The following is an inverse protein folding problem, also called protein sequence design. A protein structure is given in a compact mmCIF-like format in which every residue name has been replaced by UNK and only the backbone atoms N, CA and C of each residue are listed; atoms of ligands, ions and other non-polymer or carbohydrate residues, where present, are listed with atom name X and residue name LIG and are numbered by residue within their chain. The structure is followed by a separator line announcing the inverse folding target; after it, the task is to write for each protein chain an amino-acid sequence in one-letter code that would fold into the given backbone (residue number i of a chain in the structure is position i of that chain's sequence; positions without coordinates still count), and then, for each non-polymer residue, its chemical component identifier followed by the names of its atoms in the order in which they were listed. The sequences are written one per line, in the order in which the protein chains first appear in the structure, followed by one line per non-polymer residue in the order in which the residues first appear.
data_IF_269087150809
#
_entry.id   IF_269087150809
#
_cell.length_a   1.000
_cell.length_b   1.000
_cell.length_c   1.000
_cell.angle_alpha   90.00
_cell.angle_beta   90.00
_cell.angle_gamma   90.00
#
_symmetry.space_group_name_H-M   'P 1'
#
loop_
_entity.id
_entity.type
_entity.pdbx_description
1 polymer ?
#
# COMPACT_ATOMS: atom_id res chain seq x y z
N UNK A 1 31.79 -4.48 24.09
CA UNK A 1 30.56 -3.46 23.34
C UNK A 1 31.35 -2.11 23.01
N UNK A 2 32.35 -1.70 23.44
CA UNK A 2 32.63 -0.48 22.84
C UNK A 2 33.45 -0.60 21.74
N UNK A 3 34.04 -1.77 20.92
CA UNK A 3 34.23 -2.01 19.76
C UNK A 3 33.31 -2.11 18.48
N UNK A 4 32.08 -2.44 18.68
CA UNK A 4 30.51 -2.41 18.04
C UNK A 4 30.35 -0.88 17.97
N UNK A 5 29.99 -0.13 19.15
CA UNK A 5 29.97 0.72 18.83
C UNK A 5 31.20 2.27 17.87
N UNK A 6 31.86 1.86 18.28
CA UNK A 6 33.15 2.15 17.25
C UNK A 6 32.61 1.82 15.71
N UNK A 7 32.84 0.89 15.81
CA UNK A 7 32.15 0.00 14.28
C UNK A 7 30.95 1.18 13.28
N UNK A 8 29.94 1.55 14.55
CA UNK A 8 28.72 2.12 13.76
C UNK A 8 29.01 2.97 13.61
N UNK A 9 29.45 3.69 14.59
CA UNK A 9 30.21 5.44 14.75
C UNK A 9 30.57 5.51 13.29
N UNK A 10 31.63 4.71 12.70
CA UNK A 10 32.46 4.79 11.59
C UNK A 10 31.96 5.14 10.66
N UNK A 11 30.66 4.10 10.28
CA UNK A 11 29.78 3.85 9.29
C UNK A 11 28.87 4.81 9.40
N UNK A 12 28.47 5.45 10.19
CA UNK A 12 27.08 6.59 10.25
C UNK A 12 28.46 8.00 10.44
N UNK A 13 29.21 8.51 10.77
CA UNK A 13 29.72 9.56 10.51
C UNK A 13 29.88 9.76 9.70
N UNK A 14 30.37 9.59 8.16
CA UNK A 14 30.65 9.52 6.78
C UNK A 14 28.88 9.94 5.98
N UNK A 15 28.10 8.94 6.56
CA UNK A 15 26.54 9.39 6.29
C UNK A 15 26.12 10.59 6.42
N UNK A 16 26.15 11.10 7.98
CA UNK A 16 25.72 11.91 8.40
C UNK A 16 26.44 13.31 7.66
N UNK A 17 27.84 13.28 7.75
CA UNK A 17 28.56 14.36 7.23
C UNK A 17 28.24 14.87 5.65
N UNK A 18 27.67 13.58 4.77
CA UNK A 18 26.71 13.23 3.47
C UNK A 18 25.75 14.48 3.49
N UNK A 19 24.86 13.94 4.21
CA UNK A 19 23.31 14.35 4.87
C UNK A 19 23.51 15.53 5.36
N UNK A 20 24.44 16.34 6.11
CA UNK A 20 24.91 17.72 6.44
C UNK A 20 25.39 18.92 5.37
N UNK A 21 25.67 17.85 3.71
CA UNK A 21 25.99 19.23 2.98
C UNK A 21 24.63 19.71 2.21
N UNK A 22 25.06 21.08 2.25
CA UNK A 22 23.84 21.74 1.42
C UNK A 22 23.62 21.66 -0.04
N UNK A 23 22.19 21.02 0.31
CA UNK A 23 21.18 20.48 -0.76
C UNK A 23 20.94 18.92 -1.11
N UNK A 24 21.65 18.52 -0.97
CA UNK A 24 21.37 16.76 -0.45
C UNK A 24 19.83 16.62 0.52
N UNK A 25 19.18 17.28 1.15
CA UNK A 25 18.12 17.35 2.16
C UNK A 25 16.63 17.26 1.02
N UNK A 26 16.83 18.62 0.57
CA UNK A 26 15.62 18.61 -0.74
C UNK A 26 15.90 17.46 -2.24
N UNK A 27 16.91 17.20 -2.15
CA UNK A 27 17.28 15.93 -3.16
C UNK A 27 16.61 14.60 -2.55
N UNK A 28 16.78 14.17 -1.52
CA UNK A 28 16.73 12.80 -0.84
C UNK A 28 15.19 12.85 -0.44
N UNK A 29 14.40 14.21 0.01
CA UNK A 29 12.96 14.90 0.08
C UNK A 29 12.39 14.10 -1.35
N UNK A 30 12.65 14.25 -2.14
CA UNK A 30 12.42 14.28 -3.68
C UNK A 30 12.24 13.38 -4.63
N UNK A 31 13.39 12.12 -3.96
CA UNK A 31 13.40 11.34 -4.40
C UNK A 31 12.53 10.23 -3.20
N UNK A 32 12.22 10.47 -2.10
CA UNK A 32 11.42 9.92 -1.45
C UNK A 32 9.84 10.15 -2.03
N UNK A 33 9.29 11.48 -2.59
CA UNK A 33 8.57 11.90 -3.26
C UNK A 33 7.66 10.63 -4.42
N UNK A 34 9.03 10.55 -5.02
CA UNK A 34 9.09 10.18 -6.44
C UNK A 34 8.75 8.63 -6.30
N UNK A 35 9.38 8.25 -5.33
CA UNK A 35 9.39 6.57 -4.68
C UNK A 35 7.96 6.33 -4.17
N UNK A 36 7.27 7.19 -3.46
CA UNK A 36 6.01 7.18 -3.35
C UNK A 36 4.75 7.36 -4.07
N UNK A 37 4.95 8.34 -4.96
CA UNK A 37 4.23 8.22 -6.29
C UNK A 37 4.25 6.76 -7.13
N UNK A 38 5.55 6.25 -7.47
CA UNK A 38 5.90 5.19 -8.43
C UNK A 38 4.50 4.13 -7.44
N UNK A 39 4.58 4.15 -6.03
CA UNK A 39 4.02 2.88 -5.52
C UNK A 39 2.53 3.26 -5.66
N UNK A 40 2.43 4.41 -6.01
CA UNK A 40 1.07 4.64 -5.31
C UNK A 40 0.41 4.61 -6.81
N UNK A 41 1.16 4.84 -8.04
CA UNK A 41 0.54 4.55 -9.47
C UNK A 41 0.39 3.39 -10.02
N UNK A 42 1.29 2.42 -9.12
CA UNK A 42 1.49 0.74 -9.21
C UNK A 42 0.19 0.29 -8.67
N UNK A 43 -0.28 1.01 -7.04
CA UNK A 43 -1.64 0.21 -6.61
C UNK A 43 -2.64 1.41 -7.21
N UNK A 44 -3.00 2.57 -7.88
CA UNK A 44 -4.14 2.71 -8.80
C UNK A 44 -3.79 1.66 -10.03
N UNK A 45 -2.78 1.76 -10.62
CA UNK A 45 -2.64 0.95 -11.79
C UNK A 45 -3.74 -0.44 -11.37
N UNK A 46 -3.09 -1.44 -10.69
CA UNK A 46 -3.67 -2.73 -10.30
C UNK A 46 -5.20 -2.94 -9.89
N UNK A 47 -5.64 -1.83 -8.45
CA UNK A 47 -6.89 -1.70 -8.37
C UNK A 47 -7.96 -1.20 -9.88
N UNK A 48 -7.30 -0.45 -10.55
CA UNK A 48 -8.15 0.21 -11.59
C UNK A 48 -8.62 -1.20 -12.27
N UNK A 49 -7.50 -1.77 -12.73
CA UNK A 49 -7.57 -3.02 -13.70
C UNK A 49 -8.49 -4.07 -12.59
N UNK A 50 -7.99 -4.59 -11.92
CA UNK A 50 -9.30 -5.47 -10.85
C UNK A 50 -10.59 -5.22 -10.91
N UNK A 51 -10.86 -3.80 -10.73
CA UNK A 51 -12.06 -3.08 -10.38
C UNK A 51 -13.09 -3.08 -11.74
N UNK A 52 -12.14 -3.03 -12.95
CA UNK A 52 -12.53 -3.01 -14.16
C UNK A 52 -13.46 -4.73 -14.79
N UNK A 53 -12.38 -5.32 -13.97
CA UNK A 53 -12.62 -6.39 -14.40
C UNK A 53 -13.96 -7.06 -13.62
N UNK A 54 -14.22 -6.78 -12.13
CA UNK A 54 -15.33 -7.11 -11.50
C UNK A 54 -16.52 -6.42 -12.38
N UNK A 55 -16.31 -5.00 -12.88
CA UNK A 55 -17.20 -4.36 -13.66
C UNK A 55 -17.88 -5.04 -14.73
N UNK A 56 -16.78 -5.90 -15.55
CA UNK A 56 -17.04 -6.65 -17.16
C UNK A 56 -17.76 -7.54 -16.62
N UNK A 57 -17.57 -8.49 -15.21
CA UNK A 57 -18.34 -9.83 -15.18
C UNK A 57 -19.76 -9.39 -14.20
N UNK A 58 -19.72 -8.36 -13.62
CA UNK A 58 -21.11 -8.05 -12.93
C UNK A 58 -22.44 -7.54 -14.51
N UNK A 59 -21.65 -7.47 -15.26
CA UNK A 59 -22.15 -6.73 -16.83
C UNK A 59 -22.56 -8.06 -17.88
N UNK A 60 -22.30 -8.67 -17.28
CA UNK A 60 -21.94 -10.18 -18.35
C UNK A 60 -23.43 -11.09 -17.25
N UNK A 61 -23.22 -11.03 -16.04
CA UNK A 61 -24.45 -11.47 -15.06
C UNK A 61 -25.89 -10.63 -15.23
N UNK A 62 -25.43 -9.11 -15.73
CA UNK A 62 -26.56 -8.74 -16.07
C UNK A 62 -27.73 -8.97 -16.97
N UNK A 63 -27.09 -10.17 -17.61
CA UNK A 63 -27.63 -10.71 -18.76
C UNK A 63 -28.67 -12.04 -18.41
N UNK A 64 -28.56 -12.42 -17.31
CA UNK A 64 -29.36 -12.74 -16.19
C UNK A 64 -30.42 -12.55 -15.46
N UNK A 65 -31.24 -11.44 -15.56
CA UNK A 65 -31.78 -10.83 -13.99
C UNK A 65 -33.05 -11.40 -13.59
N UNK A 66 -33.26 -12.40 -14.01
CA UNK A 66 -34.12 -13.24 -13.51
C UNK A 66 -33.53 -14.97 -13.45
N UNK A 67 -33.88 -15.66 -12.33
CA UNK A 67 -33.72 -17.45 -12.56
C UNK A 67 -33.89 -18.22 -13.94
N UNK A 68 -34.76 -17.74 -14.59
CA UNK A 68 -35.33 -18.34 -15.86
C UNK A 68 -34.41 -17.76 -16.88
N UNK A 69 -34.21 -16.00 -16.69
CA UNK A 69 -32.97 -15.90 -17.88
C UNK A 69 -31.46 -16.17 -17.60
N UNK A 70 -31.53 -16.67 -16.66
CA UNK A 70 -30.20 -16.68 -16.20
C UNK A 70 -29.54 -18.56 -16.71
N UNK A 71 -30.89 -19.19 -16.07
CA UNK A 71 -30.67 -20.36 -17.10
C UNK A 71 -30.85 -20.59 -18.68
N UNK A 72 -31.96 -19.55 -18.66
CA UNK A 72 -31.38 -19.15 -20.73
C UNK A 72 -30.63 -19.01 -21.09
N UNK A 73 -29.75 -17.97 -20.50
CA UNK A 73 -28.50 -17.28 -21.13
C UNK A 73 -27.72 -17.94 -20.16
N UNK A 74 -27.54 -19.46 -19.96
CA UNK A 74 -25.93 -19.97 -19.18
C UNK A 74 -24.68 -20.04 -19.93
N UNK A 75 -25.25 -20.36 -21.02
CA UNK A 75 -24.40 -20.82 -21.99
C UNK A 75 -23.46 -19.86 -22.37
N UNK A 76 -24.26 -18.40 -22.67
CA UNK A 76 -23.36 -17.11 -22.91
C UNK A 76 -22.70 -16.69 -21.49
N UNK A 77 -23.60 -16.44 -20.88
CA UNK A 77 -23.00 -16.13 -19.44
C UNK A 77 -21.29 -16.92 -19.34
N UNK A 78 -21.76 -18.57 -18.85
CA UNK A 78 -20.23 -19.11 -19.10
C UNK A 78 -19.31 -19.03 -19.53
N UNK A 79 -19.57 -19.10 -21.09
CA UNK A 79 -18.39 -18.74 -21.75
C UNK A 79 -17.70 -17.24 -21.78
N UNK A 80 -18.59 -16.23 -21.38
CA UNK A 80 -18.00 -14.41 -20.98
C UNK A 80 -17.70 -14.88 -20.17
N UNK A 81 -17.81 -15.35 -18.80
CA UNK A 81 -16.91 -15.42 -17.60
C UNK A 81 -16.03 -15.86 -17.41
N UNK A 82 -15.70 -17.10 -18.28
CA UNK A 82 -14.45 -17.93 -18.30
C UNK A 82 -13.30 -17.08 -18.98
N UNK A 83 -13.64 -16.08 -20.30
CA UNK A 83 -13.15 -15.20 -20.78
C UNK A 83 -12.11 -14.35 -20.02
N UNK A 84 -12.97 -14.04 -18.69
CA UNK A 84 -12.54 -12.71 -17.97
C UNK A 84 -11.55 -13.52 -16.93
N UNK A 85 -10.16 -13.29 -17.01
CA UNK A 85 -8.86 -13.16 -16.35
C UNK A 85 -9.11 -13.05 -14.97
N UNK A 86 -8.19 -13.80 -13.83
CA UNK A 86 -8.98 -14.01 -12.15
C UNK A 86 -10.29 -14.83 -12.14
N UNK A 87 -11.63 -13.99 -12.33
CA UNK A 87 -12.45 -14.60 -12.68
C UNK A 87 -13.01 -15.95 -13.05
N UNK A 88 -12.18 -16.50 -14.14
CA UNK A 88 -12.46 -17.65 -14.97
C UNK A 88 -12.34 -18.67 -14.36
N UNK A 89 -11.36 -18.76 -13.05
CA UNK A 89 -11.08 -19.90 -11.90
C UNK A 89 -11.66 -20.24 -11.05
N UNK A 90 -12.36 -19.24 -10.43
CA UNK A 90 -13.25 -19.21 -9.28
C UNK A 90 -15.08 -19.37 -9.93
N UNK A 91 -15.33 -18.81 -11.40
CA UNK A 91 -16.33 -18.88 -12.11
C UNK A 91 -16.38 -20.59 -12.44
N UNK A 92 -14.74 -21.64 -12.69
CA UNK A 92 -15.29 -22.57 -13.05
C UNK A 92 -15.50 -23.14 -11.97
N UNK A 93 -14.90 -23.30 -10.77
CA UNK A 93 -15.13 -24.17 -9.51
C UNK A 93 -16.54 -23.93 -8.99
N UNK A 94 -16.97 -22.43 -9.06
CA UNK A 94 -18.55 -22.19 -8.78
C UNK A 94 -19.34 -22.93 -9.71
N UNK A 95 -19.28 -22.97 -11.12
CA UNK A 95 -20.07 -23.77 -11.84
C UNK A 95 -19.97 -25.29 -11.88
N UNK A 96 -19.29 -26.05 -11.00
CA UNK A 96 -18.97 -27.38 -10.73
C UNK A 96 -20.37 -27.46 -9.73
N UNK A 97 -20.78 -26.54 -8.79
CA UNK A 97 -21.36 -26.63 -7.61
C UNK A 97 -22.91 -26.23 -8.14
N UNK A 98 -23.35 -25.85 -9.52
CA UNK A 98 -24.34 -25.17 -9.86
C UNK A 98 -25.38 -26.77 -10.68
N UNK A 99 -26.21 -26.86 -10.36
CA UNK A 99 -27.29 -27.56 -10.64
C UNK A 99 -27.65 -27.18 -12.01
N UNK A 100 -27.66 -27.76 -13.16
CA UNK A 100 -27.72 -27.30 -14.35
C UNK A 100 -29.26 -27.02 -14.81
N UNK A 101 -29.66 -26.41 -15.57
CA UNK A 101 -31.44 -26.56 -15.43
C UNK A 101 -31.46 -27.31 -16.41
N UNK A 102 -32.67 -28.49 -16.27
CA UNK A 102 -33.23 -29.31 -17.09
C UNK A 102 -34.64 -29.08 -17.72
N UNK A 103 -34.56 -28.94 -18.55
CA UNK A 103 -36.06 -28.98 -19.24
C UNK A 103 -37.01 -29.95 -19.08
N UNK A 104 -37.76 -29.24 -18.30
CA UNK A 104 -39.06 -29.78 -17.55
C UNK A 104 -39.97 -30.96 -19.21
N UNK A 105 -40.63 -31.98 -18.87
CA UNK A 105 -41.84 -32.43 -20.05
C UNK A 105 -42.86 -31.19 -20.56
N UNK A 106 -42.76 -30.26 -19.76
CA UNK A 106 -43.65 -29.13 -19.84
C UNK A 106 -42.96 -28.01 -20.82
N UNK A 107 -41.85 -27.72 -21.14
CA UNK A 107 -40.90 -27.47 -22.14
C UNK A 107 -40.37 -25.75 -20.87
N UNK A 108 -40.56 -25.62 -19.64
CA UNK A 108 -40.42 -24.46 -18.84
C UNK A 108 -38.97 -24.94 -18.68
N UNK A 109 -37.69 -23.81 -18.44
CA UNK A 109 -36.30 -24.66 -18.42
C UNK A 109 -36.58 -24.13 -16.42
N UNK A 110 -36.12 -25.37 -16.04
CA UNK A 110 -36.10 -25.18 -14.11
C UNK A 110 -34.79 -24.16 -13.75
N UNK A 111 -35.11 -23.00 -12.30
CA UNK A 111 -34.24 -22.51 -12.42
C UNK A 111 -32.44 -22.95 -11.93
N UNK A 112 -31.86 -22.51 -12.18
CA UNK A 112 -30.42 -22.63 -11.60
C UNK A 112 -30.69 -23.05 -10.38
N UNK A 113 -29.94 -23.98 -9.42
CA UNK A 113 -29.93 -24.14 -8.13
C UNK A 113 -28.21 -24.51 -7.89
N UNK A 114 -27.58 -23.73 -6.62
CA UNK A 114 -26.39 -24.01 -6.20
C UNK A 114 -26.21 -24.40 -4.86
N UNK A 115 -25.90 -25.75 -5.19
CA UNK A 115 -25.41 -26.03 -3.99
C UNK A 115 -24.25 -25.80 -2.86
N UNK A 116 -23.88 -24.89 -3.05
CA UNK A 116 -22.96 -24.21 -2.34
C UNK A 116 -22.84 -22.62 -2.59
N UNK A 117 -22.44 -21.86 -1.59
CA UNK A 117 -22.50 -20.52 -2.04
C UNK A 117 -21.37 -19.64 -2.58
N UNK A 118 -22.03 -18.62 -3.85
CA UNK A 118 -20.64 -18.43 -4.20
C UNK A 118 -19.61 -17.45 -3.82
N UNK A 119 -19.85 -16.82 -2.69
CA UNK A 119 -19.04 -15.79 -1.96
C UNK A 119 -17.70 -17.11 -1.38
N UNK A 120 -17.86 -18.22 -1.57
CA UNK A 120 -17.15 -19.17 -1.00
C UNK A 120 -15.74 -18.76 -2.29
N UNK A 121 -16.47 -18.53 -3.35
CA UNK A 121 -15.67 -19.01 -4.42
C UNK A 121 -15.20 -17.38 -5.08
N UNK A 122 -15.99 -16.46 -4.74
CA UNK A 122 -15.94 -15.13 -5.03
C UNK A 122 -15.43 -13.90 -4.09
N UNK A 123 -14.37 -14.63 -3.47
CA UNK A 123 -13.36 -14.01 -2.57
C UNK A 123 -12.03 -13.02 -3.09
N UNK A 124 -11.49 -12.22 -3.06
CA UNK A 124 -11.03 -10.91 -3.31
C UNK A 124 -9.46 -11.57 -2.82
N UNK A 125 -9.30 -13.09 -1.87
CA UNK A 125 -7.63 -13.56 -1.96
C UNK A 125 -7.57 -14.43 -2.90
N UNK A 126 -8.42 -15.46 -3.07
CA UNK A 126 -8.44 -16.53 -4.23
C UNK A 126 -8.40 -15.81 -5.72
N UNK A 127 -9.12 -14.84 -5.71
CA UNK A 127 -9.05 -13.70 -6.94
C UNK A 127 -7.88 -13.37 -7.50
N UNK A 128 -6.90 -13.69 -5.92
CA UNK A 128 -5.61 -12.64 -6.31
C UNK A 128 -5.78 -10.84 -6.92
N UNK A 129 -6.97 -10.77 -6.39
CA UNK A 129 -7.07 -9.11 -6.33
C UNK A 129 -7.07 -8.51 -5.34
N UNK A 130 -6.33 -7.13 -5.12
CA UNK A 130 -6.15 -6.25 -4.66
C UNK A 130 -4.27 -6.44 -4.55
N UNK A 131 -3.55 -5.42 -4.15
CA UNK A 131 -2.05 -5.27 -4.12
C UNK A 131 -1.67 -6.23 -2.44
N UNK A 132 -1.21 -7.39 -2.58
CA UNK A 132 -0.97 -8.26 -1.26
C UNK A 132 -0.25 -7.45 -0.34
N UNK A 133 0.79 -6.91 -1.57
CA UNK A 133 1.81 -5.92 -0.83
C UNK A 133 1.55 -4.49 -0.39
N UNK A 134 0.08 -3.93 -0.46
CA UNK A 134 -0.67 -3.06 0.67
C UNK A 134 -0.47 -2.98 1.74
N UNK A 135 -0.75 -4.49 2.43
CA UNK A 135 -0.78 -4.93 3.92
C UNK A 135 0.33 -5.04 4.62
N UNK A 136 1.50 -4.65 3.87
CA UNK A 136 2.75 -4.52 4.30
C UNK A 136 3.08 -2.74 4.24
N UNK A 137 3.12 -2.06 3.55
CA UNK A 137 3.07 -1.19 3.29
C UNK A 137 3.07 -0.09 4.88
N UNK A 138 1.47 0.15 5.48
CA UNK A 138 1.63 0.71 6.52
C UNK A 138 2.44 0.80 6.93
N UNK A 139 3.51 -0.63 7.83
CA UNK A 139 4.10 -0.95 8.70
C UNK A 139 5.96 -0.15 8.21
N UNK A 140 5.84 -0.39 6.80
CA UNK A 140 7.10 0.28 5.95
C UNK A 140 6.95 1.62 6.70
N UNK A 141 5.89 2.51 6.28
CA UNK A 141 5.75 3.71 6.31
C UNK A 141 6.35 4.31 7.81
N UNK A 142 5.55 3.98 8.50
CA UNK A 142 5.77 3.64 10.25
C UNK A 142 7.27 3.84 10.62
N UNK A 143 8.08 2.59 10.19
CA UNK A 143 9.12 2.47 10.42
C UNK A 143 10.42 3.29 9.56
N UNK A 144 9.95 3.05 8.13
CA UNK A 144 11.06 5.01 7.34
C UNK A 144 11.02 6.15 8.51
N UNK A 145 9.56 5.97 8.38
CA UNK A 145 9.38 7.97 9.39
C UNK A 145 9.86 7.66 11.15
N UNK A 146 9.79 7.03 11.70
CA UNK A 146 10.41 6.75 12.93
C UNK A 146 11.76 6.69 12.10
N UNK A 147 12.35 5.89 12.12
CA UNK A 147 13.66 5.87 11.49
C UNK A 147 14.74 7.33 10.85
N UNK A 148 14.05 7.67 10.51
CA UNK A 148 14.60 9.24 9.58
C UNK A 148 14.32 10.32 10.74
N UNK A 149 13.40 10.26 12.20
CA UNK A 149 13.32 11.12 13.03
C UNK A 149 14.37 10.69 13.75
N UNK A 150 14.75 9.76 14.28
CA UNK A 150 15.81 9.65 14.76
C UNK A 150 17.20 10.09 14.26
N UNK A 151 17.18 9.46 13.25
CA UNK A 151 18.49 10.18 12.13
C UNK A 151 18.71 11.48 12.43
N UNK A 152 17.81 12.11 12.03
CA UNK A 152 17.41 14.07 11.91
C UNK A 152 17.78 14.88 13.53
N UNK A 153 17.39 13.76 14.77
CA UNK A 153 17.47 14.26 16.12
C UNK A 153 19.32 13.63 16.17
N UNK A 154 19.58 13.28 15.90
CA UNK A 154 20.70 12.46 16.04
C UNK A 154 22.23 13.73 15.16
N UNK A 155 21.78 14.11 14.31
CA UNK A 155 22.08 15.00 13.92
C UNK A 155 22.06 16.42 13.88
N UNK A 156 20.70 16.70 14.43
CA UNK A 156 20.59 17.88 14.77
C UNK A 156 21.07 18.46 16.41
N UNK A 157 21.16 17.54 17.24
CA UNK A 157 21.89 17.08 18.65
C UNK A 157 23.37 17.35 17.89
N UNK A 158 24.15 16.36 17.14
CA UNK A 158 25.12 16.57 16.97
C UNK A 158 25.64 18.40 16.55
N UNK A 159 24.76 18.61 15.55
CA UNK A 159 25.15 20.26 15.34
C UNK A 159 24.95 20.96 16.07
N UNK A 160 24.13 20.92 17.51
CA UNK A 160 23.95 21.72 18.66
C UNK A 160 25.37 21.91 19.21
N UNK A 161 25.59 20.67 19.68
CA UNK A 161 26.71 20.22 20.55
C UNK A 161 27.89 21.16 19.74
N UNK A 162 28.32 21.02 18.76
CA UNK A 162 29.05 21.92 17.51
C UNK A 162 29.13 23.41 18.19
N UNK A 163 27.89 23.55 17.98
CA UNK A 163 27.53 25.40 18.04
C UNK A 163 27.73 25.66 19.39
N UNK A 164 27.56 25.12 20.00
CA UNK A 164 27.52 25.20 21.41
C UNK A 164 29.26 25.43 22.05
N UNK A 165 29.51 24.45 21.58
CA UNK A 165 31.16 24.39 22.14
C UNK A 165 32.02 26.09 21.19
N UNK A 166 31.52 25.93 20.21
CA UNK A 166 32.17 27.06 19.36
C UNK A 166 31.94 28.48 19.77
N UNK A 167 30.52 28.50 20.15
CA UNK A 167 29.90 29.82 20.66
C UNK A 167 31.10 30.61 22.11
N UNK A 168 31.59 29.75 22.46
CA UNK A 168 33.07 29.93 23.74
C UNK A 168 32.25 31.25 24.63
N UNK A 169 31.22 30.72 25.26
CA UNK A 169 30.29 31.51 26.28
C UNK A 169 29.47 32.93 25.46
N UNK A 170 29.39 32.95 24.14
CA UNK A 170 28.39 34.19 23.59
C UNK A 170 27.08 33.71 23.74
N UNK A 171 26.19 33.84 24.62
CA UNK A 171 24.87 33.36 24.91
C UNK A 171 23.87 33.40 23.98
N UNK A 172 24.10 34.81 22.74
CA UNK A 172 23.50 34.95 21.39
C UNK A 172 23.63 33.51 20.57
N UNK A 173 25.03 33.00 20.39
CA UNK A 173 25.68 32.11 19.33
C UNK A 173 24.57 30.52 20.19
N UNK A 174 24.81 30.31 21.46
CA UNK A 174 24.33 29.45 22.27
C UNK A 174 22.76 29.00 22.06
N UNK A 175 22.22 30.57 22.07
CA UNK A 175 20.26 30.30 22.06
C UNK A 175 20.30 30.45 20.56
N UNK A 176 21.06 30.52 19.32
CA UNK A 176 21.03 30.16 18.05
C UNK A 176 21.20 28.56 17.70
N UNK A 177 21.80 28.06 18.67
CA UNK A 177 22.43 26.61 18.30
C UNK A 177 20.94 25.80 18.92
N UNK A 178 20.31 26.08 19.83
CA UNK A 178 19.10 25.65 20.48
C UNK A 178 18.08 25.83 19.98
N UNK A 179 17.87 27.06 19.10
CA UNK A 179 16.64 27.20 18.21
C UNK A 179 16.72 26.08 17.34
N UNK A 180 17.79 26.16 16.45
CA UNK A 180 18.39 25.32 15.65
C UNK A 180 18.03 23.48 15.68
N UNK A 181 18.21 23.13 17.12
CA UNK A 181 18.00 22.02 17.48
C UNK A 181 16.68 21.54 17.77
N UNK A 182 15.94 22.82 18.17
CA UNK A 182 14.43 22.72 18.38
C UNK A 182 13.51 22.62 16.95
N UNK A 183 13.66 23.64 16.23
CA UNK A 183 13.61 23.79 14.39
C UNK A 183 13.78 22.21 14.00
N UNK A 184 14.51 21.78 13.90
CA UNK A 184 15.20 20.60 13.36
C UNK A 184 14.47 19.34 14.02
N UNK A 185 14.31 19.37 15.22
CA UNK A 185 13.51 18.67 16.15
C UNK A 185 11.91 18.06 15.70
N UNK A 186 11.49 19.76 15.65
CA UNK A 186 9.64 19.66 15.57
C UNK A 186 9.81 19.22 14.08
N UNK A 187 10.67 19.89 13.03
CA UNK A 187 10.32 19.16 11.73
C UNK A 187 10.18 17.51 11.27
N UNK A 188 11.01 16.79 12.25
CA UNK A 188 11.31 15.59 12.13
C UNK A 188 10.30 15.27 12.88
N UNK A 189 9.53 15.81 13.31
CA UNK A 189 8.33 15.13 14.67
C UNK A 189 7.06 15.50 13.41
N UNK A 190 6.65 16.14 12.82
CA UNK A 190 5.92 16.16 12.02
C UNK A 190 6.26 15.22 10.62
N UNK A 191 7.38 15.04 9.97
CA UNK A 191 7.60 13.49 9.18
C UNK A 191 7.13 12.70 9.62
N UNK A 192 7.30 12.11 10.76
CA UNK A 192 6.70 11.16 11.23
C UNK A 192 5.34 11.19 11.79
N UNK A 193 4.71 12.50 12.13
CA UNK A 193 3.42 12.40 11.86
C UNK A 193 2.55 12.01 10.79
N UNK A 194 2.99 12.62 9.58
CA UNK A 194 2.69 12.32 8.16
C UNK A 194 2.63 10.64 7.70
N UNK A 195 3.75 10.10 8.19
CA UNK A 195 4.31 8.84 8.04
C UNK A 195 2.81 7.58 8.64
N UNK A 196 2.58 8.17 9.87
CA UNK A 196 1.41 7.67 10.75
C UNK A 196 0.60 7.64 10.08
N UNK A 197 0.37 9.17 9.64
CA UNK A 197 -1.42 9.46 9.11
C UNK A 197 -1.53 8.83 8.17
N UNK A 198 -0.27 8.58 6.90
CA UNK A 198 -0.49 7.88 5.86
C UNK A 198 -0.61 6.56 6.01
N UNK A 199 0.21 5.84 7.20
CA UNK A 199 -0.67 4.46 7.79
C UNK A 199 -1.84 4.13 7.76
N UNK A 200 -2.07 5.12 8.71
CA UNK A 200 -3.78 4.93 8.97
C UNK A 200 -4.21 4.69 7.52
N UNK A 201 -4.28 5.96 6.48
CA UNK A 201 -5.24 5.92 5.58
C UNK A 201 -4.90 4.54 4.79
N UNK A 202 -3.68 4.32 4.72
CA UNK A 202 -3.36 2.99 3.93
C UNK A 202 -3.85 1.67 4.41
N UNK A 203 -4.42 1.74 5.81
CA UNK A 203 -4.74 0.42 6.62
C UNK A 203 -6.35 0.46 6.50
#
# INVERSE_FOLDING_TARGET
MEWMGKLFASYLEPLLGWIRTEGIGPAIALVIVFIGLLIFCYIAYFSINDWRLIKKARKVLEQGTSESEFANNYNLINQDLLALPKIKFAWQEFSETLILPAKGDDGIAQPCSNTERPHEFFNLHDLNMGAGFTKSLPSIFIGVGLSLTFLGLISALSSAVDGIEQAAGDTQAIQASISGLLNAASAKFYASLFALFTSIVLT
#
